data_IF_804802653939
#
_entry.id   IF_804802653939
#
_cell.length_a   1.000
_cell.length_b   1.000
_cell.length_c   1.000
_cell.angle_alpha   90.00
_cell.angle_beta   90.00
_cell.angle_gamma   90.00
#
_symmetry.space_group_name_H-M   'P 1'
#
loop_
_entity.id
_entity.type
_entity.pdbx_description
1 polymer ?
#
# COMPACT_ATOMS: atom_id res chain seq x y z
N UNK A 1 -20.60 -50.53 -4.11
CA UNK A 1 -19.14 -50.02 -3.36
C UNK A 1 -18.96 -49.09 -4.84
N UNK A 2 -19.13 -47.72 -4.80
CA UNK A 2 -18.95 -47.28 -5.60
C UNK A 2 -17.30 -46.67 -5.22
N UNK A 3 -16.30 -47.30 -6.04
CA UNK A 3 -14.63 -46.84 -5.85
C UNK A 3 -14.71 -45.30 -5.85
N UNK A 4 -13.96 -44.51 -5.24
CA UNK A 4 -13.80 -43.04 -5.09
C UNK A 4 -11.88 -43.23 -4.65
N UNK A 5 -10.84 -42.97 -5.68
CA UNK A 5 -9.89 -42.54 -5.42
C UNK A 5 -9.78 -41.74 -4.69
N UNK A 6 -8.44 -41.70 -3.59
CA UNK A 6 -8.36 -40.32 -3.98
C UNK A 6 -6.95 -39.50 -4.74
N UNK A 7 -7.08 -38.35 -4.94
CA UNK A 7 -6.53 -37.56 -6.10
C UNK A 7 -6.16 -35.97 -5.73
N UNK A 8 -4.85 -35.55 -5.87
CA UNK A 8 -4.34 -34.09 -5.95
C UNK A 8 -4.53 -33.53 -6.72
N UNK A 9 -4.50 -32.12 -6.81
CA UNK A 9 -4.84 -31.00 -7.70
C UNK A 9 -3.92 -29.73 -6.94
N UNK A 10 -3.47 -28.80 -7.98
CA UNK A 10 -2.63 -27.67 -7.39
C UNK A 10 -3.13 -26.97 -8.36
N UNK A 11 -3.66 -26.08 -7.33
CA UNK A 11 -4.39 -24.69 -7.64
C UNK A 11 -3.23 -23.53 -7.94
N UNK A 12 -3.02 -22.52 -8.89
CA UNK A 12 -1.90 -21.69 -8.73
C UNK A 12 -2.91 -20.19 -8.50
N UNK A 13 -1.81 -19.26 -8.32
CA UNK A 13 -2.38 -17.97 -8.33
C UNK A 13 -3.72 -17.42 -7.05
N UNK A 14 -3.28 -18.76 -5.96
CA UNK A 14 -4.17 -17.93 -4.67
C UNK A 14 -3.57 -16.68 -4.36
N UNK A 15 -4.65 -15.86 -4.20
CA UNK A 15 -4.48 -14.35 -3.54
C UNK A 15 -4.45 -14.83 -1.46
N UNK A 16 -3.87 -13.92 -1.20
CA UNK A 16 -3.90 -14.03 0.23
C UNK A 16 -4.27 -13.21 0.74
N UNK A 17 -5.98 -13.12 1.30
CA UNK A 17 -6.11 -12.41 1.73
C UNK A 17 -5.31 -12.15 3.42
N UNK A 18 -4.93 -10.64 3.87
CA UNK A 18 -4.65 -10.13 4.60
C UNK A 18 -6.34 -9.96 5.44
N UNK A 19 -5.95 -10.18 6.83
CA UNK A 19 -6.80 -9.78 7.97
C UNK A 19 -6.54 -9.21 9.34
N UNK A 20 -7.18 -8.58 9.72
CA UNK A 20 -7.02 -7.26 11.04
C UNK A 20 -6.02 -6.29 10.53
N UNK A 21 -5.88 -6.06 9.62
CA UNK A 21 -4.88 -5.17 9.08
C UNK A 21 -5.24 -3.84 10.10
N UNK A 22 -6.47 -3.50 10.41
CA UNK A 22 -6.77 -2.16 11.49
C UNK A 22 -5.68 -2.59 12.47
N UNK A 23 -5.22 -3.44 13.01
CA UNK A 23 -4.15 -3.77 14.25
C UNK A 23 -2.75 -3.34 13.57
N UNK A 24 -2.31 -2.62 12.56
CA UNK A 24 -1.05 -2.46 12.94
C UNK A 24 -1.84 -0.25 11.97
N UNK A 25 -2.29 -0.27 11.69
CA UNK A 25 -2.87 1.34 11.96
C UNK A 25 -3.08 1.53 13.23
N UNK A 26 -3.83 1.07 14.48
CA UNK A 26 -4.15 1.03 15.44
C UNK A 26 -2.67 1.36 16.14
N UNK A 27 -1.03 0.68 15.80
CA UNK A 27 -0.04 0.79 16.56
C UNK A 27 0.70 2.18 15.77
N UNK A 28 -0.22 2.53 14.35
CA UNK A 28 1.00 3.26 14.17
C UNK A 28 2.20 2.92 12.77
N UNK A 29 1.68 1.52 12.19
CA UNK A 29 2.76 0.65 11.31
C UNK A 29 1.86 1.24 10.04
N UNK A 30 2.82 1.17 9.27
CA UNK A 30 2.90 0.90 7.81
C UNK A 30 3.23 -0.35 7.38
N UNK A 31 3.20 -1.54 6.48
CA UNK A 31 3.12 -2.71 6.00
C UNK A 31 3.23 -2.64 4.56
N UNK A 32 3.99 -3.63 3.64
CA UNK A 32 4.44 -3.85 2.25
C UNK A 32 4.45 -5.35 2.49
N UNK A 33 3.76 -6.03 1.41
CA UNK A 33 3.78 -7.82 1.38
C UNK A 33 4.98 -7.71 0.25
N UNK A 34 6.50 -8.60 1.29
CA UNK A 34 7.47 -8.43 -0.04
C UNK A 34 7.47 -9.69 -0.34
N UNK A 35 6.84 -11.14 -0.15
CA UNK A 35 6.70 -12.66 -0.71
C UNK A 35 5.43 -12.80 0.22
N UNK A 36 4.95 -13.90 -1.09
CA UNK A 36 3.80 -14.62 -0.30
C UNK A 36 2.54 -14.23 -0.40
N UNK A 37 2.21 -13.41 -1.03
CA UNK A 37 1.13 -12.28 -1.64
C UNK A 37 0.03 -13.19 -2.54
N UNK A 38 0.52 -14.13 -3.19
CA UNK A 38 0.22 -15.26 -4.53
C UNK A 38 0.80 -16.28 -3.99
N UNK A 39 0.02 -17.63 -3.76
CA UNK A 39 0.64 -18.57 -3.79
C UNK A 39 -0.05 -19.74 -4.21
N UNK A 40 0.38 -21.22 -4.55
CA UNK A 40 -0.27 -22.19 -5.14
C UNK A 40 -0.61 -23.00 -4.02
N UNK A 41 -1.53 -23.61 -3.83
CA UNK A 41 -1.72 -24.64 -3.15
C UNK A 41 -2.48 -26.21 -3.40
N UNK A 42 -1.93 -27.29 -2.98
CA UNK A 42 -2.22 -28.37 -3.71
C UNK A 42 -3.20 -29.29 -2.57
N UNK A 43 -4.49 -29.55 -3.11
CA UNK A 43 -5.43 -30.08 -2.28
C UNK A 43 -5.50 -31.58 -3.00
N UNK A 44 -6.22 -32.16 -1.60
CA UNK A 44 -5.97 -33.80 -1.76
C UNK A 44 -7.26 -34.75 -1.21
N UNK A 45 -7.67 -35.47 -2.26
CA UNK A 45 -9.33 -36.04 -1.06
C UNK A 45 -9.90 -37.17 -1.99
N UNK A 46 -10.69 -37.02 -1.98
CA UNK A 46 -11.59 -37.67 -2.88
C UNK A 46 -11.61 -37.19 -4.23
N UNK A 47 -11.59 -38.26 -5.49
CA UNK A 47 -11.57 -37.27 -6.67
C UNK A 47 -13.11 -36.72 -7.01
N UNK A 48 -13.93 -37.44 -6.56
CA UNK A 48 -15.37 -36.45 -6.84
C UNK A 48 -15.21 -35.44 -5.99
N UNK A 49 -14.61 -34.58 -4.84
CA UNK A 49 -15.21 -33.87 -4.59
C UNK A 49 -13.72 -33.20 -5.02
N UNK A 50 -11.99 -33.24 -5.94
CA UNK A 50 -11.80 -32.26 -5.75
C UNK A 50 -11.46 -32.05 -7.47
N UNK A 51 -12.11 -32.71 -8.04
CA UNK A 51 -12.27 -32.40 -9.24
C UNK A 51 -13.68 -31.31 -9.49
N UNK A 52 -14.29 -31.53 -8.79
CA UNK A 52 -15.37 -30.39 -8.70
C UNK A 52 -15.06 -29.30 -8.30
N UNK A 53 -14.12 -28.94 -7.94
CA UNK A 53 -13.55 -27.51 -6.81
C UNK A 53 -12.73 -26.64 -8.05
N UNK A 54 -12.95 -25.49 -7.65
CA UNK A 54 -12.47 -24.48 -8.40
C UNK A 54 -11.83 -23.40 -7.56
N UNK A 55 -10.62 -22.53 -8.37
CA UNK A 55 -9.91 -21.85 -7.57
C UNK A 55 -10.80 -20.65 -6.81
N UNK A 56 -11.62 -20.12 -6.91
CA UNK A 56 -12.72 -19.35 -6.11
C UNK A 56 -13.03 -19.96 -4.31
N UNK A 57 -12.87 -21.27 -4.62
CA UNK A 57 -13.14 -22.73 -3.69
C UNK A 57 -12.17 -22.42 -2.21
N UNK A 58 -10.87 -22.16 -3.23
CA UNK A 58 -9.46 -21.91 -2.12
C UNK A 58 -9.55 -21.15 -1.37
N UNK A 59 -9.62 -20.64 -0.15
CA UNK A 59 -9.36 -19.29 0.54
C UNK A 59 -8.24 -19.06 1.24
N UNK A 60 -6.90 -18.39 0.83
CA UNK A 60 -5.77 -18.34 1.57
C UNK A 60 -5.84 -17.39 2.49
N UNK A 61 -5.75 -17.09 3.59
CA UNK A 61 -5.65 -15.96 4.59
C UNK A 61 -4.34 -15.47 5.69
N UNK A 62 -4.14 -14.89 5.86
CA UNK A 62 -2.40 -14.13 7.03
C UNK A 62 -3.31 -13.06 7.78
N UNK A 63 -3.36 -13.66 9.06
CA UNK A 63 -4.15 -13.08 10.39
C UNK A 63 -2.65 -11.69 10.68
N UNK A 64 -2.72 -10.70 10.32
CA UNK A 64 -2.37 -9.58 11.32
C UNK A 64 -2.39 -8.99 12.35
N UNK A 65 -3.31 -9.92 13.53
CA UNK A 65 -3.51 -9.06 14.50
C UNK A 65 -2.28 -9.04 15.74
N UNK A 66 -1.53 -10.15 15.18
CA UNK A 66 0.04 -10.28 16.20
C UNK A 66 1.48 -9.80 16.03
N UNK A 67 0.95 -9.19 14.90
CA UNK A 67 2.26 -8.76 14.15
C UNK A 67 2.32 -7.27 14.88
N UNK A 68 4.08 -7.64 15.43
CA UNK A 68 4.77 -6.05 15.60
C UNK A 68 5.69 -5.44 14.64
N UNK A 69 6.24 -4.77 15.20
CA UNK A 69 7.65 -4.15 14.22
C UNK A 69 8.76 -4.76 13.89
N UNK A 70 8.70 -6.37 14.58
CA UNK A 70 9.88 -7.05 14.49
C UNK A 70 9.25 -8.44 13.72
N UNK A 71 7.92 -8.23 13.45
CA UNK A 71 7.84 -9.28 12.71
C UNK A 71 7.70 -9.33 10.61
N UNK A 72 8.55 -10.56 10.41
CA UNK A 72 8.95 -10.95 9.32
C UNK A 72 8.18 -11.36 7.97
N UNK A 73 7.40 -12.87 8.68
CA UNK A 73 6.39 -13.77 8.57
C UNK A 73 5.51 -13.82 9.34
N UNK A 74 4.46 -13.90 8.55
CA UNK A 74 3.11 -14.01 8.50
C UNK A 74 2.28 -15.38 8.32
N UNK A 75 2.37 -16.70 9.39
CA UNK A 75 1.43 -17.92 8.64
C UNK A 75 -0.13 -17.88 8.23
N UNK A 76 0.42 -18.25 6.61
CA UNK A 76 -0.70 -18.66 5.36
C UNK A 76 -1.54 -19.63 6.12
N UNK A 77 -2.82 -19.35 6.03
CA UNK A 77 -3.89 -20.70 6.28
C UNK A 77 -4.83 -20.61 5.50
N UNK A 78 -5.11 -21.83 4.99
CA UNK A 78 -5.72 -22.49 3.80
C UNK A 78 -6.73 -23.46 4.29
N UNK A 79 -8.21 -23.14 3.37
CA UNK A 79 -9.48 -23.88 3.56
C UNK A 79 -9.99 -24.07 2.05
N UNK A 80 -10.51 -25.04 2.14
CA UNK A 80 -11.82 -25.27 1.13
C UNK A 80 -13.16 -24.78 1.60
N UNK A 81 -12.96 -24.13 0.58
CA UNK A 81 -14.65 -23.40 1.46
C UNK A 81 -15.75 -23.82 -0.23
N UNK A 82 -16.63 -24.76 -0.17
CA UNK A 82 -17.61 -25.10 -1.32
C UNK A 82 -18.73 -24.96 -0.60
N UNK A 83 -19.72 -24.19 -1.51
CA UNK A 83 -21.22 -23.64 -1.40
C UNK A 83 -21.23 -22.88 0.01
N UNK A 84 -20.25 -22.06 0.32
CA UNK A 84 -20.47 -21.31 1.90
C UNK A 84 -19.47 -22.48 3.15
N UNK A 85 -19.25 -24.03 2.91
CA UNK A 85 -19.46 -24.41 3.99
C UNK A 85 -17.93 -25.13 3.65
N UNK A 86 -17.23 -24.92 4.48
CA UNK A 86 -15.43 -25.58 4.98
C UNK A 86 -15.87 -27.43 4.77
N UNK A 87 -14.54 -27.84 3.80
CA UNK A 87 -14.95 -29.10 3.71
C UNK A 87 -13.57 -29.69 4.25
N UNK A 88 -14.49 -30.68 5.19
CA UNK A 88 -13.17 -31.43 6.14
C UNK A 88 -12.74 -32.73 5.80
N UNK A 89 -13.18 -33.16 4.25
CA UNK A 89 -12.81 -34.30 3.59
C UNK A 89 -11.63 -34.36 2.64
N UNK A 90 -11.38 -33.09 2.09
CA UNK A 90 -9.85 -32.68 1.35
C UNK A 90 -8.64 -32.12 2.76
N UNK A 91 -7.84 -32.33 1.60
CA UNK A 91 -6.48 -31.22 2.84
C UNK A 91 -5.95 -30.52 2.13
N UNK A 92 -5.99 -29.22 2.49
CA UNK A 92 -4.84 -28.57 1.46
C UNK A 92 -3.86 -27.96 1.88
N UNK A 93 -2.39 -27.83 1.34
CA UNK A 93 -1.63 -27.57 1.59
C UNK A 93 -1.10 -26.33 0.85
N UNK A 94 -0.47 -25.08 1.19
CA UNK A 94 -0.09 -24.20 0.91
C UNK A 94 1.76 -24.35 0.58
N UNK A 95 2.28 -24.18 -0.44
CA UNK A 95 3.53 -24.12 -1.52
C UNK A 95 4.52 -23.37 -0.26
N UNK A 96 3.69 -22.33 -0.40
CA UNK A 96 4.08 -21.45 0.34
C UNK A 96 3.68 -20.95 1.64
N UNK A 97 3.97 -21.35 2.79
CA UNK A 97 3.39 -21.28 4.14
C UNK A 97 3.61 -19.97 4.71
N UNK A 98 4.43 -19.17 4.89
CA UNK A 98 4.54 -17.85 5.23
C UNK A 98 4.39 -16.80 4.42
N UNK A 99 3.84 -15.59 4.41
CA UNK A 99 3.77 -14.52 3.90
C UNK A 99 4.99 -13.67 4.83
N UNK A 100 5.26 -12.69 3.89
CA UNK A 100 6.68 -11.97 4.24
C UNK A 100 6.31 -10.74 4.00
N UNK A 101 6.61 -9.79 5.05
CA UNK A 101 6.08 -8.28 5.31
C UNK A 101 7.50 -7.96 5.52
N UNK A 102 7.44 -6.48 5.11
CA UNK A 102 8.46 -5.49 6.01
C UNK A 102 7.08 -4.20 6.49
N UNK A 103 7.50 -3.97 7.82
CA UNK A 103 6.99 -3.29 8.23
C UNK A 103 7.63 -1.73 9.08
N UNK A 104 7.09 -0.59 8.95
CA UNK A 104 7.60 0.22 9.00
C UNK A 104 6.89 1.16 10.12
N UNK A 105 7.05 2.31 10.99
CA UNK A 105 6.43 3.15 11.68
C UNK A 105 6.02 4.09 11.13
N UNK A 106 5.23 4.72 11.38
CA UNK A 106 4.21 5.88 9.92
C UNK A 106 4.85 7.18 11.12
N UNK A 107 5.47 8.15 10.52
CA UNK A 107 5.53 9.38 11.75
C UNK A 107 5.51 10.45 10.46
N UNK A 108 5.09 11.57 11.16
CA UNK A 108 4.84 13.13 10.47
C UNK A 108 5.91 13.76 10.24
N UNK A 109 6.02 14.74 9.48
CA UNK A 109 7.15 16.42 9.60
C UNK A 109 6.22 16.99 9.30
N UNK A 110 6.58 18.32 9.91
CA UNK A 110 6.28 19.74 9.28
C UNK A 110 7.03 20.22 8.30
N UNK A 111 6.74 20.70 7.06
CA UNK A 111 7.40 21.57 6.46
C UNK A 111 6.72 22.57 5.99
N UNK A 112 7.70 23.72 6.16
CA UNK A 112 7.54 24.96 4.94
C UNK A 112 7.13 24.83 4.02
N UNK A 113 6.24 25.35 3.15
CA UNK A 113 5.69 25.59 1.54
C UNK A 113 6.46 26.81 0.87
N UNK A 114 7.79 26.33 -0.20
CA UNK A 114 8.29 27.35 -0.53
C UNK A 114 7.36 27.40 -1.94
N UNK A 115 7.07 29.03 -2.13
CA UNK A 115 6.44 29.44 -2.86
C UNK A 115 7.22 29.61 -4.06
N UNK A 116 7.10 28.93 -5.50
CA UNK A 116 8.14 29.82 -6.47
C UNK A 116 7.26 30.10 -7.56
N UNK A 117 7.88 31.32 -8.42
CA UNK A 117 7.59 31.99 -9.68
C UNK A 117 8.01 31.26 -10.85
N UNK A 118 6.94 31.39 -11.89
CA UNK A 118 7.24 31.01 -13.28
C UNK A 118 7.08 32.26 -14.12
N UNK A 119 7.96 32.18 -15.29
CA UNK A 119 7.38 32.85 -16.55
C UNK A 119 8.08 34.32 -15.87
N UNK A 120 7.52 35.31 -16.53
CA UNK A 120 8.36 36.75 -16.49
C UNK A 120 7.11 37.36 -16.39
N UNK A 121 7.03 38.61 -15.64
CA UNK A 121 6.20 39.20 -15.23
C UNK A 121 5.95 40.95 -16.77
N UNK A 122 4.87 41.10 -17.30
CA UNK A 122 4.87 42.19 -17.97
C UNK A 122 6.11 43.52 -17.49
N UNK A 123 7.06 44.10 -18.77
CA UNK A 123 7.77 45.14 -18.93
C UNK A 123 7.01 46.22 -17.76
N UNK A 124 8.31 46.83 -16.95
CA UNK A 124 8.11 47.78 -15.75
C UNK A 124 7.35 47.02 -14.56
N UNK A 125 6.90 45.43 -14.97
CA UNK A 125 6.83 45.04 -12.93
C UNK A 125 7.81 43.44 -12.77
N UNK A 126 7.04 43.83 -11.42
CA UNK A 126 8.31 42.42 -10.81
C UNK A 126 7.14 41.97 -9.86
N UNK A 127 7.65 40.92 -8.97
CA UNK A 127 7.08 40.30 -8.01
C UNK A 127 8.05 40.72 -6.57
N UNK A 128 6.74 41.69 -6.06
CA UNK A 128 7.91 41.99 -5.21
C UNK A 128 7.74 40.84 -3.43
N UNK A 129 6.78 40.19 -3.52
CA UNK A 129 6.90 38.90 -2.41
C UNK A 129 5.59 38.06 -3.11
N UNK A 130 5.82 36.68 -2.18
CA UNK A 130 4.75 35.61 -2.11
C UNK A 130 4.86 35.17 -0.97
N UNK A 131 3.44 34.55 -0.67
CA UNK A 131 3.05 34.21 0.93
C UNK A 131 2.18 32.60 0.09
N UNK A 132 2.03 31.98 0.81
CA UNK A 132 0.85 30.85 0.90
C UNK A 132 0.08 30.86 2.33
N UNK A 133 -0.86 30.14 2.25
CA UNK A 133 -1.95 30.07 3.09
C UNK A 133 -2.30 28.64 3.08
N UNK A 134 -2.45 27.86 3.72
CA UNK A 134 -1.24 27.65 4.66
C UNK A 134 0.14 27.57 4.67
N UNK A 135 1.17 28.52 5.46
CA UNK A 135 2.27 28.29 5.68
C UNK A 135 3.30 27.62 5.51
N UNK A 136 2.32 26.38 6.77
CA UNK A 136 3.10 24.87 6.97
C UNK A 136 2.43 23.84 6.40
N UNK A 137 3.00 22.89 6.32
CA UNK A 137 2.26 21.30 5.78
C UNK A 137 2.53 20.41 6.66
N UNK A 138 2.09 19.55 6.98
CA UNK A 138 2.13 18.26 7.70
C UNK A 138 2.66 17.41 6.67
N UNK A 139 3.08 16.52 6.52
CA UNK A 139 3.42 15.34 5.63
C UNK A 139 3.70 13.92 6.47
N UNK A 140 2.81 13.50 6.53
CA UNK A 140 2.83 11.84 6.98
C UNK A 140 3.52 10.78 6.00
N UNK A 141 3.41 10.13 7.09
CA UNK A 141 3.62 8.59 6.01
C UNK A 141 4.94 7.43 6.59
N UNK A 142 5.41 6.26 5.60
CA UNK A 142 6.69 5.22 6.54
C UNK A 142 7.84 6.20 6.84
N UNK A 143 8.34 5.70 7.41
CA UNK A 143 9.66 6.69 8.32
C UNK A 143 10.52 6.78 6.81
N UNK A 144 11.29 5.33 6.47
CA UNK A 144 11.94 5.79 5.33
C UNK A 144 11.40 6.77 4.13
N UNK A 145 10.48 6.61 4.16
CA UNK A 145 10.23 7.38 2.49
C UNK A 145 10.09 8.92 3.33
N UNK A 146 9.32 8.95 4.53
CA UNK A 146 9.08 10.27 4.91
C UNK A 146 10.68 10.80 5.17
N UNK A 147 11.57 10.68 5.06
CA UNK A 147 13.41 11.40 5.42
C UNK A 147 13.42 11.36 3.84
N UNK A 148 13.02 11.15 2.78
CA UNK A 148 13.66 11.23 1.55
C UNK A 148 12.69 12.86 1.02
N UNK A 149 12.15 13.41 1.71
CA UNK A 149 11.14 14.75 1.46
C UNK A 149 11.97 15.75 2.25
N UNK A 150 12.34 16.47 1.08
CA UNK A 150 13.45 17.63 1.95
C UNK A 150 12.67 19.00 1.67
N UNK A 151 11.64 19.10 1.13
CA UNK A 151 10.70 19.99 0.64
C UNK A 151 9.89 20.10 0.00
N UNK A 152 8.55 21.01 0.17
CA UNK A 152 7.42 21.40 0.12
C UNK A 152 7.62 22.53 -1.01
N UNK A 153 7.13 22.55 -2.57
CA UNK A 153 6.92 23.51 -3.57
C UNK A 153 5.13 23.99 -3.97
N UNK A 154 5.54 25.02 -4.56
CA UNK A 154 3.80 25.18 -5.27
C UNK A 154 4.68 26.30 -6.27
N UNK A 155 4.19 26.34 -7.29
CA UNK A 155 4.54 27.14 -8.94
C UNK A 155 3.23 27.89 -9.01
N UNK A 156 3.54 29.21 -9.21
CA UNK A 156 2.92 30.28 -9.87
C UNK A 156 3.34 30.77 -11.18
N UNK A 157 2.66 30.37 -11.92
CA UNK A 157 3.09 31.61 -13.18
C UNK A 157 2.26 32.75 -13.36
N UNK A 158 3.39 33.41 -13.36
CA UNK A 158 3.28 35.15 -13.71
C UNK A 158 3.70 35.77 -14.82
N UNK A 159 3.25 35.02 -15.73
CA UNK A 159 3.43 35.49 -17.17
C UNK A 159 3.00 36.70 -17.80
N UNK A 160 3.52 37.69 -17.95
CA UNK A 160 2.18 39.00 -18.24
C UNK A 160 1.80 39.94 -17.15
N UNK A 161 2.06 39.40 -16.03
CA UNK A 161 1.50 39.70 -14.64
C UNK A 161 1.69 41.74 -14.78
N UNK A 162 0.50 42.00 -14.07
CA UNK A 162 0.42 43.70 -14.04
C UNK A 162 -0.01 44.14 -12.91
N UNK A 163 -0.64 42.82 -12.13
CA UNK A 163 -1.80 42.99 -10.61
C UNK A 163 -1.66 41.69 -10.11
N UNK A 164 -1.20 42.06 -8.53
CA UNK A 164 -1.46 40.93 -7.82
C UNK A 164 -1.46 39.93 -8.55
N UNK A 165 -1.46 38.14 -7.83
CA UNK A 165 -1.98 37.51 -8.36
C UNK A 165 -2.65 36.51 -6.75
N UNK A 166 -3.62 35.73 -7.12
CA UNK A 166 -4.33 34.80 -5.91
C UNK A 166 -4.55 33.67 -6.97
N UNK A 167 -3.93 32.45 -6.18
CA UNK A 167 -4.71 31.46 -6.99
C UNK A 167 -4.56 30.38 -6.48
N UNK A 168 -5.33 29.16 -6.36
CA UNK A 168 -4.50 27.74 -6.13
C UNK A 168 -3.78 26.61 -6.19
N UNK A 169 -2.51 26.18 -6.20
CA UNK A 169 -1.87 25.72 -6.61
C UNK A 169 -1.80 24.10 -6.00
N UNK A 170 -1.29 22.95 -7.07
CA UNK A 170 -0.97 21.86 -6.39
C UNK A 170 0.57 21.70 -5.34
N UNK A 171 0.40 21.38 -4.69
CA UNK A 171 1.44 21.08 -3.51
C UNK A 171 2.64 19.92 -4.20
N UNK A 172 3.60 20.04 -4.75
CA UNK A 172 4.80 19.25 -4.68
C UNK A 172 5.65 18.70 -3.53
N UNK A 173 6.01 17.34 -3.90
CA UNK A 173 7.18 16.96 -2.80
C UNK A 173 8.39 16.81 -3.43
N UNK A 174 9.59 17.20 -3.06
CA UNK A 174 10.36 17.29 -3.65
C UNK A 174 11.71 16.48 -2.26
N UNK A 175 12.20 15.74 -3.36
CA UNK A 175 13.74 14.96 -2.79
C UNK A 175 14.86 16.55 -2.28
N UNK A 176 15.86 16.11 -2.16
CA UNK A 176 17.38 16.54 -1.81
C UNK A 176 17.91 17.22 -3.17
N UNK A 177 17.69 16.71 -4.23
CA UNK A 177 17.87 16.83 -5.40
C UNK A 177 16.89 17.75 -6.43
N UNK A 178 16.05 17.87 -5.91
CA UNK A 178 14.71 19.14 -6.15
C UNK A 178 13.81 18.10 -7.07
N UNK A 179 14.32 16.70 -7.52
CA UNK A 179 13.01 15.48 -7.93
C UNK A 179 11.88 14.93 -6.95
N UNK A 180 10.91 15.50 -8.15
CA UNK A 180 9.57 15.83 -7.57
C UNK A 180 9.44 14.29 -6.84
N UNK A 181 8.49 13.76 -5.82
CA UNK A 181 8.06 12.59 -5.08
C UNK A 181 7.03 12.16 -5.26
N UNK A 182 6.55 11.14 -5.99
CA UNK A 182 4.89 11.08 -6.18
C UNK A 182 4.87 9.35 -5.32
N UNK A 183 4.41 9.33 -4.17
CA UNK A 183 3.85 8.36 -3.90
C UNK A 183 2.82 8.50 -2.78
N UNK A 184 1.53 7.02 -3.20
CA UNK A 184 0.45 7.22 -1.98
C UNK A 184 0.72 6.97 -0.65
N UNK A 185 1.63 6.70 -0.44
CA UNK A 185 1.70 6.19 0.88
C UNK A 185 2.14 7.68 1.46
N UNK A 186 2.56 8.19 1.05
CA UNK A 186 2.71 9.99 2.00
C UNK A 186 1.36 10.79 1.75
N UNK A 187 1.45 11.49 2.89
CA UNK A 187 -0.23 12.29 3.20
C UNK A 187 0.27 13.57 3.48
N UNK A 188 -0.57 14.68 2.77
CA UNK A 188 -0.42 15.70 3.13
C UNK A 188 -1.78 16.07 3.86
N UNK A 189 -1.21 17.03 5.21
CA UNK A 189 -2.28 17.81 5.88
C UNK A 189 -2.27 18.58 6.29
#
# INVERSE_FOLDING_TARGET
NIYDPNTSYTFSNITVQLVNTQSLTEKNYTFEVVDGGKISVTVSGPKSVVTDLKTSDIAATADLSKVTAFTDYVDIQVQVIKDGQVLNNVEAVPRTSALKLSIENRDTKTLSLDVNTTGSTASGYTVASTSSSPTYIKVTGPTSLLESVAALSVNVDVSGAKEDISTSADVKMLDEDGNEIVNDALELS
#
